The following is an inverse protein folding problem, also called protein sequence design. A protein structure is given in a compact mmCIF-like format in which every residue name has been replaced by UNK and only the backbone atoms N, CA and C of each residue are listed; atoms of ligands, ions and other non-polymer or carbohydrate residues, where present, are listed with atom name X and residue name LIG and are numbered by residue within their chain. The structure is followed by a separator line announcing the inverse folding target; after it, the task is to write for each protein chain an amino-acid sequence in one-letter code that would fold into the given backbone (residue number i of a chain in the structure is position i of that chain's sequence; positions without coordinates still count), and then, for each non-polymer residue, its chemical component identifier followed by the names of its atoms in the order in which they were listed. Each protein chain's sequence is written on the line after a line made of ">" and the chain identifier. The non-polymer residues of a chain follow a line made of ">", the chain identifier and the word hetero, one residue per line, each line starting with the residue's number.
data_IF_115018270738
#
_entry.id   IF_115018270738
#
_cell.length_a   1.000
_cell.length_b   1.000
_cell.length_c   1.000
_cell.angle_alpha   90.00
_cell.angle_beta   90.00
_cell.angle_gamma   90.00
#
_symmetry.space_group_name_H-M   'P 1'
#
loop_
_entity.id
_entity.type
_entity.pdbx_description
1 polymer ?
#
# COMPACT_ATOMS: atom_id res chain seq x y z
N UNK A 1 8.37 -14.96 -15.54
CA UNK A 1 8.91 -13.95 -14.94
C UNK A 1 8.31 -14.36 -13.41
N UNK A 2 7.29 -13.18 -13.01
CA UNK A 2 6.80 -13.69 -11.42
C UNK A 2 6.17 -14.27 -11.14
N UNK A 3 4.97 -15.05 -12.20
CA UNK A 3 4.28 -15.60 -12.05
C UNK A 3 4.59 -17.35 -11.77
N UNK A 4 6.04 -17.53 -12.75
CA UNK A 4 6.59 -18.73 -12.10
C UNK A 4 7.50 -18.54 -10.80
N UNK A 5 7.66 -17.40 -10.03
CA UNK A 5 8.01 -17.70 -8.84
C UNK A 5 7.05 -17.46 -7.62
N UNK A 6 6.10 -17.43 -8.28
CA UNK A 6 4.60 -17.41 -7.66
C UNK A 6 4.20 -16.15 -6.80
N UNK A 7 4.92 -15.07 -6.73
CA UNK A 7 4.80 -13.70 -6.31
C UNK A 7 3.86 -13.04 -6.67
N UNK A 8 3.05 -12.51 -6.14
CA UNK A 8 1.62 -11.72 -6.08
C UNK A 8 2.07 -10.24 -5.98
N UNK A 9 2.26 -9.56 -7.28
CA UNK A 9 2.09 -8.03 -6.94
C UNK A 9 1.01 -7.43 -6.83
N UNK A 10 0.93 -5.93 -6.61
CA UNK A 10 0.16 -5.06 -5.89
C UNK A 10 -1.39 -5.45 -6.54
N UNK A 11 -1.18 -5.45 -7.96
CA UNK A 11 -2.80 -6.07 -8.40
C UNK A 11 -3.18 -7.31 -8.03
N UNK A 12 -2.67 -8.04 -8.11
CA UNK A 12 -3.20 -9.76 -8.25
C UNK A 12 -3.01 -10.09 -6.67
N UNK A 13 -2.57 -9.31 -5.71
CA UNK A 13 -2.85 -9.55 -4.35
C UNK A 13 -4.18 -8.94 -3.71
N UNK A 14 -4.50 -7.95 -4.19
CA UNK A 14 -5.85 -7.14 -4.45
C UNK A 14 -6.85 -7.99 -5.05
N UNK A 15 -6.77 -8.26 -5.92
CA UNK A 15 -7.57 -9.38 -6.57
C UNK A 15 -8.46 -10.56 -5.52
N UNK A 16 -6.95 -11.13 -5.08
CA UNK A 16 -7.11 -12.40 -4.30
C UNK A 16 -7.80 -11.76 -2.91
N UNK A 17 -7.18 -10.40 -2.42
CA UNK A 17 -7.61 -10.89 -1.05
C UNK A 17 -9.21 -10.24 -1.47
N UNK A 18 -9.63 -8.96 -2.19
CA UNK A 18 -11.21 -8.70 -2.42
C UNK A 18 -11.99 -9.84 -2.95
N UNK A 19 -11.31 -10.72 -3.22
CA UNK A 19 -12.20 -12.43 -3.40
C UNK A 19 -12.44 -13.27 -2.07
N UNK A 20 -11.59 -13.19 -1.47
CA UNK A 20 -11.27 -13.99 -0.25
C UNK A 20 -12.25 -13.22 1.26
N UNK A 21 -12.27 -11.96 0.84
CA UNK A 21 -12.49 -11.33 1.99
C UNK A 21 -14.40 -10.49 1.61
N UNK A 22 -14.89 -11.14 0.58
CA UNK A 22 -16.14 -11.14 -0.10
C UNK A 22 -15.79 -9.44 -0.63
N UNK A 23 -15.37 -8.50 -0.76
CA UNK A 23 -15.21 -7.44 -0.46
C UNK A 23 -16.36 -6.50 -1.63
N UNK A 24 -16.71 -5.66 -1.05
CA UNK A 24 -18.01 -4.72 -1.78
C UNK A 24 -17.43 -3.79 -2.53
N UNK A 25 -16.41 -3.17 -2.45
CA UNK A 25 -15.96 -2.61 -3.23
C UNK A 25 -14.37 -2.39 -3.06
N UNK A 26 -13.84 -2.76 -4.53
CA UNK A 26 -12.22 -2.29 -4.72
C UNK A 26 -11.63 -1.03 -5.17
N UNK A 27 -11.19 0.17 -4.61
CA UNK A 27 -10.67 1.27 -4.55
C UNK A 27 -9.60 1.32 -5.44
N UNK A 28 -9.32 1.94 -7.04
CA UNK A 28 -8.21 1.95 -6.95
C UNK A 28 -7.44 3.57 -6.68
N UNK A 29 -6.55 3.72 -6.10
CA UNK A 29 -5.82 5.23 -6.25
C UNK A 29 -5.24 5.69 -6.92
N UNK A 30 -5.38 7.02 -7.20
CA UNK A 30 -4.65 7.70 -8.02
C UNK A 30 -3.35 8.77 -7.92
N UNK A 31 -3.16 8.93 -6.51
CA UNK A 31 -2.31 9.56 -5.49
C UNK A 31 -2.16 11.08 -6.01
N UNK A 32 -2.99 11.18 -7.32
CA UNK A 32 -3.04 12.55 -7.92
C UNK A 32 -1.84 12.79 -8.82
N UNK A 33 -1.46 11.36 -9.13
CA UNK A 33 -0.22 10.97 -10.29
C UNK A 33 -1.00 10.65 -11.82
N UNK A 34 -0.46 11.47 -12.81
CA UNK A 34 -1.00 11.34 -13.89
C UNK A 34 0.35 10.80 -14.65
N UNK A 35 0.28 10.19 -16.23
CA UNK A 35 0.79 9.88 -16.86
C UNK A 35 1.16 11.13 -18.02
N UNK A 36 2.14 11.13 -19.13
CA UNK A 36 2.36 12.03 -19.27
C UNK A 36 1.37 12.68 -20.14
N UNK A 37 0.20 11.35 -20.95
CA UNK A 37 -0.80 11.77 -21.15
C UNK A 37 -2.20 12.12 -21.05
N UNK A 38 -1.80 12.58 -19.15
CA UNK A 38 -2.52 12.84 -18.04
C UNK A 38 -3.42 12.01 -17.77
N UNK A 39 -3.60 11.15 -18.37
CA UNK A 39 -4.37 9.81 -17.59
C UNK A 39 -3.74 9.48 -16.37
N UNK A 40 -4.91 9.12 -15.31
CA UNK A 40 -4.59 8.81 -13.66
C UNK A 40 -4.11 7.35 -13.75
N UNK A 41 -2.88 6.83 -12.58
CA UNK A 41 -2.64 5.95 -12.20
C UNK A 41 -3.51 4.89 -11.90
N UNK A 42 -4.45 4.88 -11.26
CA UNK A 42 -5.49 4.60 -10.86
C UNK A 42 -6.18 4.18 -12.00
N UNK A 43 -6.26 5.06 -12.80
CA UNK A 43 -7.12 4.44 -14.41
C UNK A 43 -6.55 3.01 -15.22
N UNK A 44 -5.13 3.63 -15.22
CA UNK A 44 -4.33 2.90 -15.82
C UNK A 44 -3.78 1.39 -15.17
N UNK A 45 -4.02 1.43 -14.00
CA UNK A 45 -3.51 0.11 -13.03
C UNK A 45 -4.96 -0.76 -13.23
N UNK A 46 -6.39 -0.05 -12.93
CA UNK A 46 -7.62 -1.26 -13.40
C UNK A 46 -7.67 -1.45 -15.06
N UNK A 47 -7.45 -0.66 -15.65
CA UNK A 47 -7.39 -1.16 -17.26
C UNK A 47 -6.46 -2.26 -17.46
N UNK A 48 -5.27 -2.06 -16.82
CA UNK A 48 -4.11 -3.62 -16.81
C UNK A 48 -4.63 -4.73 -16.30
N UNK A 49 -5.40 -4.22 -15.19
CA UNK A 49 -5.65 -5.39 -14.55
C UNK A 49 -6.92 -6.14 -15.32
N UNK A 50 -7.65 -5.80 -15.86
CA UNK A 50 -8.65 -6.31 -16.60
C UNK A 50 -8.10 -6.95 -18.27
N UNK A 51 -7.46 -5.83 -18.95
CA UNK A 51 -6.74 -6.52 -20.30
C UNK A 51 -5.93 -8.03 -19.83
N UNK A 52 -5.07 -7.58 -18.29
CA UNK A 52 -4.28 -9.03 -18.39
C UNK A 52 -4.93 -10.65 -16.90
N UNK A 53 -6.72 -9.85 -17.19
CA UNK A 53 -6.97 -10.96 -15.65
C UNK A 53 -7.26 -12.60 -16.12
N UNK A 54 -6.90 -12.59 -17.18
CA UNK A 54 -6.39 -14.31 -17.66
C UNK A 54 -5.45 -14.94 -17.24
N UNK A 55 -4.55 -13.69 -16.46
CA UNK A 55 -3.07 -14.29 -16.36
C UNK A 55 -2.85 -14.76 -14.76
N UNK A 56 -4.06 -13.99 -14.24
CA UNK A 56 -4.24 -14.55 -12.61
C UNK A 56 -4.12 -16.09 -12.65
N UNK A 57 -4.34 -16.55 -13.56
CA UNK A 57 -4.54 -18.40 -13.47
C UNK A 57 -3.06 -19.36 -13.38
N UNK A 58 -2.72 -18.34 -13.85
CA UNK A 58 -0.81 -18.57 -13.82
C UNK A 58 -0.26 -18.99 -12.30
N UNK A 59 -0.70 -18.04 -11.56
CA UNK A 59 -0.70 -17.93 -10.05
C UNK A 59 -1.31 -19.35 -9.13
N UNK A 60 -0.98 -19.42 -8.13
CA UNK A 60 -1.50 -21.09 -7.63
C UNK A 60 -2.59 -20.86 -7.42
N UNK A 61 -2.58 -19.72 -6.37
CA UNK A 61 -3.46 -18.97 -5.12
C UNK A 61 -4.69 -18.95 -6.36
N UNK A 62 -4.99 -19.05 -7.51
CA UNK A 62 -6.03 -18.86 -8.45
C UNK A 62 -6.44 -19.88 -8.96
N UNK A 63 -5.99 -21.57 -9.14
CA UNK A 63 -6.15 -22.39 -9.84
C UNK A 63 -7.44 -22.86 -9.48
N UNK A 64 -8.11 -22.83 -8.59
CA UNK A 64 -9.52 -23.35 -7.79
C UNK A 64 -10.29 -22.63 -8.12
N UNK A 65 -9.92 -20.94 -8.56
CA UNK A 65 -11.10 -19.63 -8.42
C UNK A 65 -11.40 -19.84 -10.04
N UNK A 66 -12.99 -19.89 -9.79
CA UNK A 66 -13.66 -19.56 -11.48
C UNK A 66 -13.30 -17.86 -11.72
N UNK A 67 -12.18 -17.98 -12.73
CA UNK A 67 -11.92 -16.35 -13.04
C UNK A 67 -12.83 -16.02 -13.63
N UNK A 68 -13.90 -16.14 -14.47
CA UNK A 68 -14.78 -15.39 -15.47
C UNK A 68 -15.77 -15.44 -14.37
N UNK A 69 -16.30 -15.58 -13.52
CA UNK A 69 -17.09 -15.06 -12.44
C UNK A 69 -16.57 -13.99 -11.36
N UNK A 70 -15.51 -14.32 -11.52
CA UNK A 70 -14.29 -13.00 -10.32
C UNK A 70 -13.88 -12.38 -11.36
N UNK A 71 -13.97 -12.20 -12.96
CA UNK A 71 -13.59 -11.04 -13.72
C UNK A 71 -15.40 -10.10 -13.51
N UNK A 72 -16.36 -11.03 -13.72
CA UNK A 72 -17.71 -9.98 -13.78
C UNK A 72 -17.82 -9.54 -11.98
N UNK A 73 -17.61 -10.13 -10.98
CA UNK A 73 -17.73 -9.51 -9.60
C UNK A 73 -16.78 -8.60 -9.17
N UNK A 74 -15.30 -8.41 -10.15
CA UNK A 74 -14.63 -7.41 -9.91
C UNK A 74 -14.73 -6.26 -10.88
N UNK A 75 -15.72 -6.23 -11.74
CA UNK A 75 -15.95 -4.87 -12.99
C UNK A 75 -17.16 -4.57 -12.32
N UNK A 76 -17.83 -5.03 -11.14
CA UNK A 76 -19.40 -4.62 -10.92
C UNK A 76 -18.39 -3.61 -9.55
N UNK A 77 -17.18 -3.92 -8.68
CA UNK A 77 -16.79 -3.51 -7.20
C UNK A 77 -15.41 -2.59 -7.83
N UNK A 78 -14.96 -2.52 -8.75
CA UNK A 78 -14.03 -1.70 -8.85
C UNK A 78 -14.42 -0.51 -9.41
N UNK A 79 -13.48 0.68 -8.97
CA UNK A 79 -13.52 2.07 -8.95
C UNK A 79 -12.46 2.53 -9.02
N UNK A 80 -12.22 3.85 -9.63
CA UNK A 80 -11.44 4.49 -9.21
C UNK A 80 -12.16 6.00 -9.13
N UNK A 81 -11.20 6.65 -7.77
CA UNK A 81 -11.35 8.02 -7.67
C UNK A 81 -10.57 8.63 -8.53
N UNK A 82 -11.10 9.81 -9.12
CA UNK A 82 -10.35 10.68 -10.41
C UNK A 82 -10.31 12.06 -9.64
N UNK A 83 -10.67 12.58 -8.63
CA UNK A 83 -11.28 13.93 -8.65
C UNK A 83 -9.82 14.59 -7.35
N UNK A 84 -9.38 13.24 -7.16
CA UNK A 84 -8.27 13.96 -5.56
C UNK A 84 -6.86 14.71 -6.90
N UNK A 85 -6.16 15.68 -6.07
CA UNK A 85 -5.08 16.13 -6.21
C UNK A 85 -3.77 15.91 -5.76
N UNK A 86 -3.82 14.89 -4.61
CA UNK A 86 -2.77 14.75 -3.49
C UNK A 86 -3.35 13.44 -2.51
N UNK A 87 -2.37 12.68 -2.09
CA UNK A 87 -2.70 11.41 -1.13
C UNK A 87 -3.79 11.58 -0.21
N UNK A 88 -3.89 12.64 0.60
CA UNK A 88 -4.69 12.80 1.18
C UNK A 88 -6.29 13.20 1.05
N UNK A 89 -6.21 13.98 -0.22
CA UNK A 89 -7.78 13.88 -0.71
C UNK A 89 -7.77 12.31 -1.27
N UNK A 90 -7.22 11.84 -1.78
CA UNK A 90 -7.68 10.84 -2.42
C UNK A 90 -8.60 9.56 -1.18
N UNK A 91 -7.72 9.80 0.12
CA UNK A 91 -7.90 8.94 1.24
C UNK A 91 -9.16 9.52 1.83
N UNK A 92 -10.09 10.73 1.53
CA UNK A 92 -11.02 11.28 2.01
C UNK A 92 -11.81 11.05 1.03
N UNK A 93 -11.72 11.01 -0.21
CA UNK A 93 -12.80 10.90 -0.92
C UNK A 93 -13.08 9.13 -1.25
N UNK A 94 -11.88 8.16 -1.53
CA UNK A 94 -12.59 7.29 -0.99
C UNK A 94 -13.30 6.65 0.19
N UNK A 95 -12.96 7.75 1.81
CA UNK A 95 -13.53 7.35 2.80
C UNK A 95 -14.87 7.21 2.14
N UNK A 96 -15.43 8.90 1.88
CA UNK A 96 -16.80 8.63 1.30
C UNK A 96 -17.09 7.63 0.23
N UNK A 97 -16.80 7.44 -0.49
CA UNK A 97 -17.13 5.97 -0.87
C UNK A 97 -17.61 5.02 -0.15
N UNK A 98 -16.96 4.63 0.47
CA UNK A 98 -16.60 3.19 1.51
C UNK A 98 -18.12 3.64 2.42
N UNK A 99 -18.23 4.91 3.15
CA UNK A 99 -18.97 5.29 3.86
C UNK A 99 -20.21 5.20 3.28
N UNK A 100 -20.61 5.63 2.24
CA UNK A 100 -21.68 5.91 1.54
C UNK A 100 -21.99 3.86 1.05
N UNK A 101 -21.12 2.99 1.03
CA UNK A 101 -21.30 1.54 0.85
C UNK A 101 -21.44 1.27 2.11
N UNK A 102 -21.68 1.91 3.08
CA UNK A 102 -21.54 1.27 4.62
C UNK A 102 -20.21 -0.38 4.71
N UNK A 103 -19.27 0.22 4.70
CA UNK A 103 -18.37 -0.70 4.64
C UNK A 103 -17.60 -0.71 6.17
N UNK A 104 -17.19 -1.60 6.09
CA UNK A 104 -17.04 -2.07 7.84
C UNK A 104 -15.69 -2.36 8.36
N UNK A 105 -14.85 -3.03 7.73
CA UNK A 105 -13.42 -3.12 7.28
C UNK A 105 -12.78 -2.57 6.17
N UNK A 106 -11.50 -1.99 6.58
CA UNK A 106 -10.46 -1.64 4.96
C UNK A 106 -9.12 -2.47 5.25
N UNK A 107 -8.83 -3.01 4.29
CA UNK A 107 -7.77 -4.00 3.79
C UNK A 107 -6.83 -2.51 2.79
N UNK A 108 -6.30 -2.44 3.33
CA UNK A 108 -5.13 -1.51 2.26
C UNK A 108 -3.88 -2.43 1.26
N UNK A 109 -4.01 -2.78 0.24
CA UNK A 109 -2.99 -3.91 -0.32
C UNK A 109 -1.83 -3.01 -0.99
N UNK A 110 -0.93 -2.84 -1.03
CA UNK A 110 0.65 -2.19 -1.19
C UNK A 110 1.93 -2.86 -0.98
N UNK A 111 3.01 -2.45 -1.67
CA UNK A 111 4.33 -3.08 -1.84
C UNK A 111 4.75 -2.77 0.05
N UNK A 112 5.35 -3.93 0.71
CA UNK A 112 6.36 -4.01 1.83
C UNK A 112 7.19 -2.33 2.05
N UNK A 113 7.97 -2.40 1.19
CA UNK A 113 8.15 -0.82 1.62
C UNK A 113 7.02 0.47 1.59
N UNK A 114 5.71 0.25 0.88
CA UNK A 114 4.67 1.73 1.12
C UNK A 114 3.68 1.90 2.14
N UNK A 115 3.68 0.15 2.38
CA UNK A 115 2.78 0.04 3.21
C UNK A 115 2.52 0.57 4.49
N UNK A 116 3.64 1.23 5.22
CA UNK A 116 3.57 1.79 6.57
C UNK A 116 3.15 3.31 5.97
N UNK A 117 3.18 3.61 5.01
CA UNK A 117 2.77 5.04 5.07
C UNK A 117 1.28 5.06 4.61
N UNK A 118 0.62 3.91 3.59
CA UNK A 118 -0.61 4.00 3.15
C UNK A 118 -1.39 3.94 4.29
N UNK A 119 -1.09 2.70 5.67
CA UNK A 119 -1.50 2.83 7.10
C UNK A 119 -1.70 3.91 7.85
N UNK A 120 -0.77 5.27 7.73
CA UNK A 120 -0.16 6.12 8.98
C UNK A 120 -0.89 6.94 7.74
N UNK A 121 -1.36 7.27 6.83
CA UNK A 121 -2.11 8.03 6.22
C UNK A 121 -3.52 7.80 6.55
N UNK A 122 -3.91 6.61 6.22
CA UNK A 122 -4.90 6.63 6.20
C UNK A 122 -5.93 6.46 7.91
N UNK A 123 -4.85 6.41 9.09
CA UNK A 123 -5.54 6.66 10.18
C UNK A 123 -5.32 7.79 10.52
N UNK A 124 -4.65 8.87 10.08
CA UNK A 124 -5.05 10.59 10.07
C UNK A 124 -6.42 10.87 9.34
N UNK A 125 -6.32 10.34 7.92
CA UNK A 125 -7.95 10.66 7.67
C UNK A 125 -8.87 10.25 7.96
N UNK A 126 -8.81 8.51 7.97
CA UNK A 126 -10.19 8.07 8.86
C UNK A 126 -10.65 8.16 10.36
N UNK A 127 -11.16 9.30 10.97
CA UNK A 127 -11.90 9.88 12.00
C UNK A 127 -12.86 9.09 12.01
N UNK A 128 -12.40 8.31 13.62
CA UNK A 128 -14.35 7.58 13.96
C UNK A 128 -15.15 7.94 14.40
N UNK A 129 -15.18 9.35 14.69
CA UNK A 129 -16.13 10.42 14.42
C UNK A 129 -16.93 10.33 13.02
N UNK A 130 -16.32 10.11 12.11
CA UNK A 130 -16.86 10.65 10.26
C UNK A 130 -17.18 8.79 9.92
N UNK A 131 -16.47 7.77 10.27
CA UNK A 131 -16.42 6.07 9.57
C UNK A 131 -16.35 5.30 10.36
N UNK A 132 -17.12 4.42 10.51
CA UNK A 132 -17.67 3.33 11.40
C UNK A 132 -16.20 2.76 10.93
N UNK A 133 -15.18 2.57 10.00
CA UNK A 133 -14.35 1.71 9.25
C UNK A 133 -12.76 1.98 10.15
N UNK A 134 -12.90 3.24 10.94
CA UNK A 134 -11.24 3.66 11.16
C UNK A 134 -10.87 3.11 12.22
N UNK A 135 -11.43 2.33 13.27
CA UNK A 135 -10.40 1.50 13.81
C UNK A 135 -10.47 -0.17 13.17
N UNK A 136 -11.09 -0.04 12.12
CA UNK A 136 -10.92 -1.99 11.37
C UNK A 136 -10.09 -1.33 9.80
N UNK A 137 -9.09 -1.10 9.96
CA UNK A 137 -7.90 -0.75 8.92
C UNK A 137 -6.90 -1.77 9.23
N UNK A 138 -6.95 -2.59 8.15
CA UNK A 138 -6.06 -3.47 7.89
C UNK A 138 -4.92 -3.41 6.90
N UNK A 139 -3.67 -3.92 6.93
CA UNK A 139 -2.84 -4.04 5.73
C UNK A 139 -2.66 -5.35 5.22
N UNK A 140 -2.16 -5.23 4.35
CA UNK A 140 -1.56 -6.63 3.41
C UNK A 140 -1.34 -6.37 2.17
N UNK A 141 0.31 -7.32 2.48
CA UNK A 141 1.46 -6.84 1.99
C UNK A 141 1.37 -7.75 0.75
N UNK A 142 1.93 -6.77 -0.56
CA UNK A 142 1.94 -7.37 -1.63
C UNK A 142 3.66 -8.45 -1.61
N UNK A 143 4.23 -9.33 -2.92
CA UNK A 143 5.21 -10.20 -2.76
C UNK A 143 6.37 -9.03 -3.09
N UNK A 144 5.87 -8.34 -3.65
CA UNK A 144 6.62 -7.29 -4.66
C UNK A 144 7.10 -5.89 -3.79
N UNK A 145 8.38 -5.62 -4.02
CA UNK A 145 8.57 -4.06 -3.50
C UNK A 145 9.45 -3.18 -4.97
N UNK A 146 8.89 -1.75 -4.51
CA UNK A 146 9.25 -0.87 -5.55
C UNK A 146 11.30 -1.22 -5.59
N UNK A 147 11.52 -0.05 -6.90
CA UNK A 147 12.79 -0.32 -7.80
C UNK A 147 13.82 -0.52 -6.95
N UNK A 148 14.06 -2.16 -7.74
CA UNK A 148 15.60 -3.02 -7.18
C UNK A 148 15.32 -3.60 -5.72
N UNK A 149 14.52 -3.10 -5.09
CA UNK A 149 14.68 -3.33 -3.41
C UNK A 149 13.86 -4.55 -3.15
N UNK A 150 14.06 -5.26 -1.98
CA UNK A 150 13.78 -6.41 -1.58
C UNK A 150 12.58 -6.34 -0.09
N UNK A 151 12.44 -7.41 0.36
CA UNK A 151 11.64 -7.49 1.59
C UNK A 151 12.85 -7.33 2.91
N UNK A 152 13.56 -7.78 2.34
CA UNK A 152 15.14 -7.76 3.07
C UNK A 152 15.72 -6.32 3.61
N UNK A 153 15.31 -5.47 2.50
CA UNK A 153 15.76 -3.84 2.37
C UNK A 153 14.43 -2.90 2.96
N UNK A 154 13.89 -3.77 3.96
CA UNK A 154 12.34 -3.09 5.09
C UNK A 154 13.15 -3.18 6.33
N UNK A 155 13.90 -1.89 7.19
CA UNK A 155 14.45 -2.13 8.29
C UNK A 155 12.82 -1.87 9.08
N UNK A 156 12.37 -2.90 10.22
CA UNK A 156 11.50 -2.86 11.25
C UNK A 156 11.92 -2.36 12.02
N UNK A 157 11.53 -1.03 12.81
CA UNK A 157 12.03 -0.58 14.23
C UNK A 157 10.68 -0.52 15.11
N UNK A 158 10.27 -1.48 15.85
CA UNK A 158 9.57 -1.55 16.79
C UNK A 158 9.94 -0.80 18.41
N UNK A 159 9.25 -0.10 18.47
CA UNK A 159 9.79 0.28 20.36
C UNK A 159 9.12 -0.82 20.81
N UNK A 160 9.90 -0.87 21.78
CA UNK A 160 9.43 -2.23 22.62
C UNK A 160 7.60 -2.19 22.81
N UNK A 161 7.08 -2.95 23.12
CA UNK A 161 5.16 -2.55 23.16
C UNK A 161 4.58 -3.86 24.33
N UNK A 162 5.70 -4.55 24.65
CA UNK A 162 5.19 -5.76 25.52
C UNK A 162 4.53 -5.25 26.89
N UNK A 163 3.49 -5.50 27.97
CA UNK A 163 3.20 -4.57 28.84
C UNK A 163 3.82 -4.96 30.08
N UNK A 164 4.51 -5.90 30.44
CA UNK A 164 5.42 -6.71 31.35
C UNK A 164 6.99 -6.54 31.24
N UNK A 165 7.12 -5.32 30.49
CA UNK A 165 8.56 -5.31 30.69
C UNK A 165 8.88 -4.10 31.21
N UNK A 166 10.10 -4.01 31.60
CA UNK A 166 11.21 -2.36 31.96
C UNK A 166 10.11 -1.47 31.09
N UNK A 167 10.07 -0.42 32.38
CA UNK A 167 9.56 0.98 31.71
C UNK A 167 10.64 1.59 31.37
N UNK A 168 11.72 1.66 31.67
CA UNK A 168 12.88 2.30 31.54
C UNK A 168 13.19 2.98 29.65
N UNK A 169 13.06 1.54 29.38
CA UNK A 169 13.30 1.59 27.75
C UNK A 169 12.31 2.91 27.40
N UNK A 170 10.71 3.14 27.62
CA UNK A 170 10.13 3.93 27.36
C UNK A 170 11.01 5.49 27.43
N UNK A 171 11.27 5.56 28.23
CA UNK A 171 11.87 7.14 28.27
C UNK A 171 13.53 7.36 27.29
N UNK A 172 13.86 5.83 26.55
CA UNK A 172 15.04 6.40 25.80
C UNK A 172 14.06 6.75 24.30
N UNK A 173 15.07 7.97 23.83
CA UNK A 173 14.80 8.02 22.62
C UNK A 173 14.89 7.41 21.49
N UNK A 174 13.97 7.16 20.81
CA UNK A 174 13.91 6.15 19.51
C UNK A 174 14.25 6.78 18.42
N UNK A 175 15.23 8.08 18.53
CA UNK A 175 16.16 8.46 17.71
C UNK A 175 17.53 7.74 17.78
N UNK A 176 18.00 8.02 19.12
CA UNK A 176 19.34 7.28 19.52
C UNK A 176 19.78 6.33 18.74
N UNK A 177 18.34 4.67 18.61
CA UNK A 177 18.24 3.89 17.98
C UNK A 177 17.96 3.68 16.39
N UNK A 178 17.59 4.42 15.71
CA UNK A 178 17.20 4.49 14.64
C UNK A 178 18.61 5.10 13.48
N UNK A 179 19.65 5.45 14.32
CA UNK A 179 20.98 5.91 13.69
C UNK A 179 21.82 4.34 13.07
N UNK A 180 21.62 3.85 14.23
CA UNK A 180 22.12 2.34 14.15
C UNK A 180 21.66 1.11 13.24
N UNK A 181 19.96 1.38 12.89
CA UNK A 181 19.52 0.89 12.12
C UNK A 181 19.61 1.34 10.43
N UNK A 182 19.71 2.57 10.26
CA UNK A 182 20.01 3.16 9.13
C UNK A 182 21.34 3.54 8.99
N UNK A 183 21.94 2.56 9.45
CA UNK A 183 23.30 3.09 9.12
C UNK A 183 23.81 3.06 7.55
N UNK A 184 23.72 4.18 6.69
CA UNK A 184 23.91 5.24 5.57
C UNK A 184 25.62 5.04 5.65
N UNK A 185 26.34 3.87 5.20
CA UNK A 185 27.84 3.94 5.16
C UNK A 185 28.43 5.40 4.88
N UNK A 186 29.58 5.32 6.05
CA UNK A 186 30.15 7.02 6.05
C UNK A 186 30.68 7.82 4.50
N UNK A 187 30.54 6.75 3.32
CA UNK A 187 30.83 7.22 2.03
C UNK A 187 29.88 7.94 1.48
N UNK A 188 28.64 6.92 1.46
CA UNK A 188 27.34 7.63 0.89
C UNK A 188 26.97 8.82 1.73
N UNK A 189 27.23 8.93 2.90
CA UNK A 189 26.94 10.31 3.42
C UNK A 189 27.85 11.05 2.84
N UNK A 190 29.11 11.21 2.86
CA UNK A 190 29.99 11.74 2.55
C UNK A 190 29.42 12.06 0.75
N UNK A 191 29.19 11.33 -0.05
CA UNK A 191 29.04 12.02 -1.42
C UNK A 191 27.59 12.81 -1.61
N UNK A 192 26.65 12.08 -0.90
CA UNK A 192 25.12 13.54 -0.29
C UNK A 192 25.84 14.43 0.42
N UNK A 193 26.53 14.99 1.34
CA UNK A 193 27.08 16.13 1.25
C UNK A 193 27.56 16.75 0.81
N UNK A 194 28.51 16.07 -0.35
CA UNK A 194 29.33 16.97 -1.15
C UNK A 194 28.43 17.46 -2.43
N UNK A 195 27.30 16.65 -3.03
CA UNK A 195 26.47 17.20 -3.79
C UNK A 195 25.62 18.18 -3.38
N UNK A 196 25.23 18.47 -1.97
CA UNK A 196 24.72 19.27 -1.40
C UNK A 196 25.86 20.72 -1.27
N UNK A 197 26.77 20.43 -1.07
CA UNK A 197 27.51 21.41 -0.85
C UNK A 197 27.99 22.28 -2.23
N UNK A 198 28.07 21.37 -3.22
CA UNK A 198 27.87 21.91 -5.20
C UNK A 198 26.95 22.69 -5.59
N UNK A 199 26.06 22.29 -4.45
CA UNK A 199 24.31 23.05 -5.22
C UNK A 199 24.42 24.55 -4.44
N UNK A 200 25.27 24.62 -3.29
CA UNK A 200 25.33 26.12 -2.54
C UNK A 200 26.19 26.94 -2.79
N UNK A 201 27.09 26.45 -3.83
CA UNK A 201 27.96 27.35 -4.42
C UNK A 201 28.16 27.01 -6.03
#
# INVERSE_FOLDING_TARGET
>A
GREELNELGRIPQAVLVAYHEEAAVVLFGTGGSKSEDGVLEGEVTMQFMFENFERLKNFKQFQDIDLGRLRERMAEICKVETKSLNTLQELEMCGEIMHNQQVQKIILVSSPTHLPRCIRDAKKVFDGSKFSFANAIFACPSDTCYMNSTVEDVAIVEPPHRGDREKEFDRWPLYKYLNKFFKVPRDTKLKVLQAISSLLT
#
